data_IF_381520064716
#
_entry.id   IF_381520064716
#
_cell.length_a   1.000
_cell.length_b   1.000
_cell.length_c   1.000
_cell.angle_alpha   90.00
_cell.angle_beta   90.00
_cell.angle_gamma   90.00
#
_symmetry.space_group_name_H-M   'P 1'
#
loop_
_entity.id
_entity.type
_entity.pdbx_description
1 polymer ?
#
# COMPACT_ATOMS: atom_id res chain seq x y z
N UNK A 1 11.56 15.34 -11.93
CA UNK A 1 10.40 14.64 -11.65
C UNK A 1 9.33 15.86 -12.45
N UNK A 2 8.41 15.12 -13.30
CA UNK A 2 7.17 15.70 -14.54
C UNK A 2 6.31 17.01 -13.59
N UNK A 3 6.45 18.40 -14.05
CA UNK A 3 5.91 19.60 -13.23
C UNK A 3 4.70 19.07 -13.30
N UNK A 4 3.95 18.48 -14.37
CA UNK A 4 2.37 18.07 -13.90
C UNK A 4 2.26 17.41 -12.66
N UNK A 5 2.97 16.44 -12.39
CA UNK A 5 2.60 15.19 -11.18
C UNK A 5 3.21 16.05 -9.80
N UNK A 6 4.31 17.14 -10.18
CA UNK A 6 4.12 17.51 -8.99
C UNK A 6 3.32 18.59 -8.39
N UNK A 7 2.10 19.00 -9.33
CA UNK A 7 1.25 20.55 -9.16
C UNK A 7 -0.12 19.73 -9.13
N UNK A 8 -0.03 18.51 -9.52
CA UNK A 8 -1.34 17.51 -9.08
C UNK A 8 -1.28 16.49 -8.00
N UNK A 9 -0.03 16.41 -7.65
CA UNK A 9 0.35 15.51 -6.38
C UNK A 9 0.92 16.15 -5.16
N UNK A 10 1.99 17.21 -5.04
CA UNK A 10 2.72 17.58 -3.84
C UNK A 10 1.82 18.33 -2.77
N UNK A 11 1.04 17.22 -2.90
CA UNK A 11 -0.19 18.19 -1.95
C UNK A 11 -1.09 17.07 -0.56
N UNK A 12 -1.93 17.18 0.02
CA UNK A 12 -2.27 16.30 0.90
C UNK A 12 -3.81 15.98 -0.09
N UNK A 13 -3.86 14.79 -0.26
CA UNK A 13 -5.65 14.33 -0.89
C UNK A 13 -5.61 13.03 0.07
N UNK A 14 -7.22 12.69 -0.83
CA UNK A 14 -7.18 11.09 -0.13
C UNK A 14 -7.44 10.50 -1.72
N UNK A 15 -6.99 9.06 -1.52
CA UNK A 15 -6.85 8.41 -2.37
C UNK A 15 -7.15 7.22 -2.26
N UNK A 16 -7.03 6.34 -3.35
CA UNK A 16 -7.08 5.08 -3.26
C UNK A 16 -5.82 4.25 -4.52
N UNK A 17 -5.07 3.17 -3.74
CA UNK A 17 -3.99 2.36 -3.95
C UNK A 17 -4.36 1.26 -4.70
N UNK A 18 -4.14 0.60 -5.93
CA UNK A 18 -4.55 -0.25 -6.59
C UNK A 18 -2.70 -0.63 -6.77
N UNK A 19 -2.75 -2.24 -6.42
CA UNK A 19 -1.32 -3.23 -7.33
C UNK A 19 -2.39 -3.52 -8.91
N UNK A 20 -1.48 -2.37 -9.87
CA UNK A 20 -1.50 -2.58 -11.09
C UNK A 20 -0.62 -4.19 -11.90
N UNK A 21 -1.38 -4.42 -12.68
CA UNK A 21 -0.83 -5.57 -13.46
C UNK A 21 -1.80 -5.41 -14.81
N UNK A 22 -0.58 -5.73 -15.96
CA UNK A 22 -0.91 -5.76 -17.23
C UNK A 22 -2.35 -5.51 -17.48
N UNK A 23 -2.99 -6.66 -16.93
CA UNK A 23 -4.46 -7.16 -17.22
C UNK A 23 -5.34 -6.31 -16.47
N UNK A 24 -4.93 -6.36 -15.18
CA UNK A 24 -6.31 -5.13 -14.29
C UNK A 24 -5.06 -4.46 -13.31
N UNK A 25 -6.20 -3.64 -12.35
CA UNK A 25 -5.82 -3.06 -11.26
C UNK A 25 -6.56 -4.24 -10.07
N UNK A 26 -5.64 -4.60 -9.27
CA UNK A 26 -6.00 -5.61 -8.07
C UNK A 26 -6.23 -4.78 -7.11
N UNK A 27 -7.75 -4.44 -6.60
CA UNK A 27 -7.66 -3.63 -4.85
C UNK A 27 -6.71 -4.19 -3.89
N UNK A 28 -6.52 -3.21 -3.05
CA UNK A 28 -6.10 -3.34 -1.60
C UNK A 28 -7.13 -3.73 -0.61
N UNK A 29 -6.94 -4.59 0.31
CA UNK A 29 -7.80 -4.99 1.39
C UNK A 29 -6.89 -4.87 2.77
N UNK A 30 -7.40 -4.84 3.54
CA UNK A 30 -6.72 -5.53 5.35
C UNK A 30 -6.91 -6.87 5.37
N UNK A 31 -6.40 -7.35 5.74
CA UNK A 31 -6.18 -9.15 6.27
C UNK A 31 -7.74 -9.30 7.55
N UNK A 32 -7.68 -10.18 7.64
CA UNK A 32 -8.32 -10.56 9.10
C UNK A 32 -7.87 -11.49 8.89
N UNK A 33 -7.45 -12.18 10.35
CA UNK A 33 -7.52 -13.33 11.18
C UNK A 33 -8.37 -14.70 10.62
N UNK A 34 -9.54 -14.65 10.06
CA UNK A 34 -10.13 -15.66 9.67
C UNK A 34 -9.72 -15.97 8.26
N UNK A 35 -9.11 -15.13 7.37
CA UNK A 35 -8.63 -15.15 5.94
C UNK A 35 -7.71 -16.84 6.16
N UNK A 36 -6.98 -17.66 7.09
CA UNK A 36 -6.21 -18.65 7.04
C UNK A 36 -6.91 -19.57 7.69
N UNK A 37 -6.91 -20.82 6.87
CA UNK A 37 -7.30 -21.91 8.03
C UNK A 37 -6.18 -21.86 9.54
N UNK A 38 -6.69 -22.97 10.18
CA UNK A 38 -6.43 -22.56 11.71
C UNK A 38 -4.82 -23.41 11.87
N UNK A 39 -4.18 -23.40 10.35
CA UNK A 39 -2.58 -23.76 10.66
C UNK A 39 -2.25 -22.92 9.63
N UNK A 40 -0.75 -22.17 9.82
CA UNK A 40 -0.01 -21.38 9.07
C UNK A 40 0.53 -20.33 9.58
N UNK A 41 1.02 -19.37 8.87
CA UNK A 41 1.09 -18.19 9.52
C UNK A 41 -0.31 -17.34 9.95
N UNK A 42 -0.95 -17.22 11.03
CA UNK A 42 -1.94 -15.83 11.22
C UNK A 42 -1.72 -15.40 11.40
N UNK A 43 -2.53 -14.10 9.78
CA UNK A 43 -2.26 -12.82 10.11
C UNK A 43 -2.83 -12.03 10.83
N UNK A 44 -2.03 -11.48 11.71
CA UNK A 44 -2.58 -10.27 12.72
C UNK A 44 -3.83 -8.95 11.58
N UNK A 45 -4.85 -9.14 12.15
CA UNK A 45 -5.53 -8.40 12.04
C UNK A 45 -4.75 -6.53 11.25
N UNK A 46 -5.48 -6.06 10.14
CA UNK A 46 -5.09 -4.99 9.80
C UNK A 46 -3.64 -5.34 8.41
N UNK A 47 -3.30 -6.37 8.34
CA UNK A 47 -2.00 -5.93 7.14
C UNK A 47 -2.48 -6.03 6.35
N UNK A 48 -1.55 -5.37 5.33
CA UNK A 48 -2.21 -4.66 4.00
C UNK A 48 -1.90 -5.93 2.86
N UNK A 49 -2.96 -6.46 1.83
CA UNK A 49 -3.04 -7.46 0.75
C UNK A 49 -3.34 -6.82 -0.44
N UNK A 50 -2.83 -7.36 -1.63
CA UNK A 50 -3.20 -7.14 -2.47
C UNK A 50 -4.79 -8.21 -3.00
N UNK A 51 -5.89 -7.96 -3.66
CA UNK A 51 -6.93 -9.30 -3.82
C UNK A 51 -7.91 -8.44 -3.16
N UNK A 52 -8.70 -9.86 -3.33
CA UNK A 52 -9.87 -9.38 -3.54
C UNK A 52 -11.33 -8.51 -4.01
N UNK A 53 -12.21 -8.75 -3.62
CA UNK A 53 -13.72 -8.66 -4.52
C UNK A 53 -14.26 -7.35 -3.80
N UNK A 54 -13.99 -6.47 -3.32
CA UNK A 54 -13.99 -5.11 -2.80
C UNK A 54 -13.25 -3.98 -3.33
N UNK A 55 -13.82 -2.82 -3.56
CA UNK A 55 -12.92 -1.92 -4.10
C UNK A 55 -11.84 -1.62 -2.90
N UNK A 56 -10.77 -0.92 -3.24
CA UNK A 56 -9.22 -0.73 -2.56
C UNK A 56 -10.09 0.48 -1.05
N UNK A 57 -9.39 0.20 -0.04
CA UNK A 57 -9.99 1.18 0.82
C UNK A 57 -9.26 2.64 0.41
N UNK A 58 -10.14 3.61 1.05
CA UNK A 58 -10.04 5.31 1.16
C UNK A 58 -8.56 5.66 1.82
N UNK A 59 -7.54 6.20 1.35
CA UNK A 59 -6.75 6.43 2.56
C UNK A 59 -6.14 7.85 2.58
N UNK A 60 -5.86 8.49 3.36
CA UNK A 60 -5.81 9.78 3.47
C UNK A 60 -3.84 9.57 3.28
N UNK A 61 -3.57 10.70 2.30
CA UNK A 61 -1.92 10.93 1.84
C UNK A 61 -1.61 12.44 2.36
N UNK A 62 -1.16 12.40 3.42
CA UNK A 62 -0.97 13.90 4.18
C UNK A 62 0.79 13.92 3.68
N UNK A 63 0.90 15.27 2.82
CA UNK A 63 1.97 15.49 2.28
C UNK A 63 3.33 16.04 3.20
N UNK A 64 4.00 15.43 3.19
CA UNK A 64 5.44 15.66 3.99
C UNK A 64 6.43 16.41 3.75
N UNK A 65 7.04 16.17 2.44
CA UNK A 65 8.33 16.28 1.80
C UNK A 65 7.99 16.10 0.14
N UNK A 66 9.19 16.34 -0.81
CA UNK A 66 9.52 15.81 -2.02
C UNK A 66 10.93 15.53 -2.15
N UNK A 67 11.39 14.73 -3.09
CA UNK A 67 12.70 15.11 -3.97
C UNK A 67 12.74 15.39 -4.91
N UNK A 68 14.23 15.31 -5.76
CA UNK A 68 13.94 15.23 -7.45
C UNK A 68 13.12 13.83 -8.07
N UNK A 69 12.70 13.16 -7.48
CA UNK A 69 12.89 11.89 -7.84
C UNK A 69 11.40 10.97 -7.13
N UNK A 70 11.02 11.70 -6.19
CA UNK A 70 9.82 11.26 -5.60
C UNK A 70 9.62 12.44 -4.36
N UNK A 71 7.98 11.52 -4.54
CA UNK A 71 6.91 12.58 -2.94
C UNK A 71 6.71 11.80 -1.64
N UNK A 72 6.79 12.46 -1.03
CA UNK A 72 6.92 11.86 0.51
C UNK A 72 5.41 12.14 1.42
N UNK A 73 4.40 11.10 1.90
CA UNK A 73 3.97 11.26 2.61
C UNK A 73 3.53 10.81 3.91
N UNK A 74 2.84 10.73 4.55
CA UNK A 74 2.45 9.99 5.70
C UNK A 74 0.65 9.12 5.17
N UNK A 75 1.05 8.07 4.77
CA UNK A 75 -0.82 7.46 4.23
C UNK A 75 -1.10 6.80 6.09
N UNK A 76 -2.31 7.44 6.24
CA UNK A 76 -2.99 6.87 7.04
C UNK A 76 -4.66 6.17 6.67
N UNK A 77 -5.51 5.69 7.32
CA UNK A 77 -6.89 5.08 6.81
C UNK A 77 -7.10 5.53 8.00
N UNK A 78 -8.69 6.50 7.74
CA UNK A 78 -9.81 6.50 8.55
C UNK A 78 -10.00 5.27 9.41
N UNK A 79 -10.11 5.34 10.85
CA UNK A 79 -10.95 4.13 10.84
C UNK A 79 -11.84 4.63 12.21
N UNK A 80 -12.44 3.77 12.88
CA UNK A 80 -13.00 3.51 14.66
C UNK A 80 -11.80 2.38 15.67
N UNK A 81 -11.38 2.55 16.44
CA UNK A 81 -11.63 3.98 17.44
C UNK A 81 -11.18 5.39 16.53
N UNK A 82 -9.87 5.04 16.07
CA UNK A 82 -9.10 6.00 15.77
C UNK A 82 -8.59 5.64 14.45
N UNK A 83 -7.42 6.69 13.56
CA UNK A 83 -6.97 6.84 12.54
C UNK A 83 -5.58 6.08 12.78
N UNK A 84 -5.56 4.80 11.82
CA UNK A 84 -4.63 3.86 11.38
C UNK A 84 -3.16 4.56 10.59
N UNK A 85 -2.15 4.80 11.06
CA UNK A 85 -1.15 4.80 10.45
C UNK A 85 -0.16 3.50 9.07
N UNK A 86 0.12 3.68 7.95
CA UNK A 86 0.33 2.86 7.37
C UNK A 86 2.03 2.20 7.95
N UNK A 87 2.48 1.45 8.26
CA UNK A 87 3.42 1.12 8.69
C UNK A 87 4.18 -0.64 8.57
N UNK A 88 5.03 -0.30 8.45
CA UNK A 88 6.10 -1.89 8.14
C UNK A 88 6.46 -2.71 9.68
N UNK A 89 5.55 -4.11 9.71
CA UNK A 89 5.87 -5.18 10.77
C UNK A 89 7.51 -5.62 10.68
N UNK A 90 7.53 -6.10 12.05
CA UNK A 90 9.52 -6.63 12.19
C UNK A 90 10.02 -7.53 11.31
N UNK A 91 8.48 -7.97 10.40
CA UNK A 91 9.38 -8.92 9.26
C UNK A 91 8.97 -8.59 7.79
N UNK A 92 8.63 -6.81 7.65
CA UNK A 92 8.94 -6.14 6.73
C UNK A 92 7.22 -6.15 5.92
N UNK A 93 6.30 -6.73 6.48
CA UNK A 93 5.07 -6.59 5.77
C UNK A 93 4.43 -5.62 6.25
N UNK A 94 3.68 -4.88 4.84
CA UNK A 94 2.94 -3.68 5.53
C UNK A 94 1.38 -3.39 6.30
N UNK A 95 0.71 -2.91 6.96
CA UNK A 95 -0.15 -3.23 7.48
C UNK A 95 -0.69 -1.54 7.96
N UNK A 96 -2.02 -1.34 8.26
CA UNK A 96 -2.43 -0.49 8.81
C UNK A 96 -2.38 -0.54 10.51
N UNK A 97 -1.89 0.22 11.43
CA UNK A 97 -1.54 0.06 13.39
C UNK A 97 -1.65 0.92 14.13
N UNK A 98 -2.27 0.90 14.98
CA UNK A 98 -2.75 1.97 16.08
C UNK A 98 -1.38 2.86 16.80
N UNK A 99 -0.22 1.64 17.34
CA UNK A 99 0.30 2.27 18.44
C UNK A 99 1.98 1.80 17.48
N UNK A 100 1.78 1.98 16.13
CA UNK A 100 3.14 1.71 15.71
C UNK A 100 3.56 3.24 15.40
N UNK A 101 5.30 3.12 16.14
CA UNK A 101 6.08 4.59 16.47
C UNK A 101 5.97 4.97 14.84
N UNK A 102 5.21 5.05 13.53
CA UNK A 102 5.38 5.67 12.52
C UNK A 102 5.02 6.91 12.08
N UNK A 103 6.45 7.74 12.81
CA UNK A 103 6.90 8.69 12.44
C UNK A 103 7.60 8.96 10.91
N UNK A 104 7.72 7.71 10.04
CA UNK A 104 8.15 7.47 9.33
C UNK A 104 6.87 7.80 7.64
N UNK A 105 7.62 8.50 6.84
CA UNK A 105 7.27 8.80 5.59
C UNK A 105 7.56 7.66 4.54
N UNK A 106 6.00 7.84 3.53
CA UNK A 106 5.97 6.60 2.59
C UNK A 106 6.97 7.53 1.15
N UNK A 107 7.57 6.80 0.44
CA UNK A 107 7.57 7.53 -0.69
C UNK A 107 7.04 6.76 -1.88
N UNK A 108 6.12 7.90 -3.06
CA UNK A 108 5.53 7.44 -4.00
C UNK A 108 6.81 8.12 -5.19
N UNK A 109 7.19 7.30 -5.81
CA UNK A 109 8.23 7.00 -6.96
C UNK A 109 7.15 7.20 -8.05
N UNK A 110 7.14 8.37 -8.60
CA UNK A 110 6.44 8.29 -10.37
C UNK A 110 7.18 7.43 -11.09
N UNK A 111 6.29 6.77 -11.88
CA UNK A 111 6.66 6.41 -12.97
C UNK A 111 6.15 6.69 -14.18
N UNK A 112 4.81 6.71 -14.32
CA UNK A 112 3.46 7.75 -15.46
C UNK A 112 2.56 8.46 -14.92
N UNK A 113 2.27 9.48 -15.43
CA UNK A 113 0.86 9.77 -15.52
C UNK A 113 0.52 9.37 -16.34
N UNK A 114 -1.18 8.58 -16.09
CA UNK A 114 -2.19 8.45 -17.12
C UNK A 114 -3.61 9.36 -16.74
N UNK A 115 -4.62 9.01 -17.63
CA UNK A 115 -5.93 9.71 -17.69
C UNK A 115 -6.27 8.51 -16.22
N UNK A 116 -6.02 7.85 -15.97
CA UNK A 116 -6.49 6.88 -14.74
C UNK A 116 -5.97 7.25 -13.25
N UNK A 117 -4.90 8.24 -13.41
CA UNK A 117 -3.90 8.32 -12.25
C UNK A 117 -2.42 7.90 -12.56
N UNK A 118 -2.03 8.35 -11.30
CA UNK A 118 -0.15 8.35 -10.82
C UNK A 118 0.02 6.56 -10.96
N UNK A 119 0.64 6.22 -11.78
CA UNK A 119 1.36 5.26 -12.27
C UNK A 119 2.58 4.88 -11.21
N UNK A 120 2.96 4.32 -10.05
CA UNK A 120 4.05 4.29 -9.10
C UNK A 120 4.72 3.03 -8.70
N UNK A 121 5.74 3.23 -7.86
CA UNK A 121 6.30 2.84 -6.92
C UNK A 121 6.01 3.19 -5.59
N UNK A 122 5.60 2.27 -4.85
CA UNK A 122 5.54 2.51 -3.28
C UNK A 122 6.75 1.99 -2.75
N UNK A 123 7.41 3.18 -1.97
CA UNK A 123 8.74 2.24 -0.91
C UNK A 123 8.74 2.84 0.11
N UNK A 124 9.53 2.63 1.09
CA UNK A 124 9.26 2.71 2.38
C UNK A 124 10.49 3.69 2.93
N UNK A 125 11.11 4.65 3.79
CA UNK A 125 11.53 4.93 4.23
C UNK A 125 13.20 4.85 4.16
N UNK A 126 13.45 3.70 3.91
CA UNK A 126 15.01 3.26 3.76
C UNK A 126 15.19 2.93 2.25
N UNK A 127 14.05 2.91 1.39
CA UNK A 127 14.15 3.29 0.16
C UNK A 127 13.57 1.80 -0.81
N UNK A 128 13.19 0.84 0.03
CA UNK A 128 13.20 -0.16 -0.27
C UNK A 128 11.53 -0.58 -1.06
N UNK A 129 11.40 -0.91 -2.11
CA UNK A 129 10.19 -1.16 -3.48
C UNK A 129 9.15 -1.74 -2.55
N UNK A 130 7.79 -1.63 -2.04
CA UNK A 130 7.25 -2.58 -2.05
C UNK A 130 7.20 -3.85 -2.97
N UNK A 131 7.11 -5.21 -2.27
CA UNK A 131 6.93 -6.26 -3.41
C UNK A 131 5.51 -7.43 -2.51
N UNK A 132 4.98 -8.02 -4.00
CA UNK A 132 3.99 -8.94 -3.15
C UNK A 132 4.32 -9.92 -3.29
N UNK A 133 4.07 -10.96 -2.35
CA UNK A 133 4.08 -12.46 -2.13
C UNK A 133 2.67 -13.26 -1.99
N UNK A 134 2.55 -14.17 -3.13
CA UNK A 134 1.40 -15.07 -2.90
C UNK A 134 1.39 -15.12 -1.98
N UNK A 135 -0.61 -15.03 -1.28
CA UNK A 135 -1.24 -16.31 -0.43
C UNK A 135 -1.58 -17.30 -0.93
N UNK A 136 -1.06 -18.22 -1.06
CA UNK A 136 -1.62 -19.66 -1.37
C UNK A 136 -0.84 -20.65 -0.22
N UNK A 137 -2.17 -21.73 -0.08
CA UNK A 137 -3.57 -21.13 -0.33
C UNK A 137 -4.18 -20.39 0.45
N UNK A 138 -5.22 -19.47 0.20
CA UNK A 138 -6.19 -18.24 0.93
C UNK A 138 -7.37 -18.76 1.39
N UNK A 139 -8.01 -19.07 2.71
CA UNK A 139 -9.01 -19.36 2.94
C UNK A 139 -10.28 -19.45 1.88
N UNK A 140 -10.32 -18.17 0.85
CA UNK A 140 -11.46 -17.99 0.33
C UNK A 140 -11.39 -18.40 -1.39
N UNK A 141 -10.23 -19.29 -1.39
CA UNK A 141 -10.13 -19.52 -2.97
C UNK A 141 -9.55 -18.48 -4.10
N UNK A 142 -9.69 -17.64 -3.55
CA UNK A 142 -9.43 -15.99 -4.34
C UNK A 142 -7.62 -15.86 -4.83
N UNK A 143 -6.81 -15.01 -5.44
CA UNK A 143 -5.42 -15.08 -5.39
C UNK A 143 -5.47 -13.66 -4.39
N UNK A 144 -4.30 -13.87 -3.53
CA UNK A 144 -4.54 -12.75 -2.17
C UNK A 144 -2.77 -12.71 -2.39
N UNK A 145 -2.47 -11.47 -2.80
CA UNK A 145 -0.90 -11.92 -1.92
C UNK A 145 -0.53 -10.21 -0.60
N UNK A 146 0.35 -11.18 0.13
CA UNK A 146 0.37 -9.81 1.13
C UNK A 146 1.63 -8.94 0.49
N UNK A 147 1.55 -7.59 1.27
CA UNK A 147 2.69 -6.36 0.58
C UNK A 147 3.91 -6.82 1.70
N UNK A 148 4.90 -6.69 0.93
CA UNK A 148 6.81 -6.46 1.96
C UNK A 148 7.58 -5.54 1.00
N UNK A 149 8.35 -5.32 1.91
CA UNK A 149 9.40 -4.11 1.42
C UNK A 149 10.80 -5.37 1.45
N UNK A 150 10.83 -6.14 2.02
CA UNK A 150 11.80 -6.93 2.11
C UNK A 150 12.22 -7.76 0.78
N UNK A 151 11.21 -8.73 0.94
CA UNK A 151 10.43 -9.78 0.30
C UNK A 151 9.80 -9.98 -0.91
N UNK A 152 9.46 -10.32 -1.90
CA UNK A 152 8.44 -10.76 -3.24
C UNK A 152 8.82 -9.90 -4.49
N UNK A 153 8.18 -10.14 -5.37
CA UNK A 153 8.19 -9.62 -6.48
C UNK A 153 7.60 -8.17 -6.52
N UNK A 154 8.85 -7.51 -6.63
CA UNK A 154 8.27 -5.55 -6.86
C UNK A 154 7.36 -5.71 -7.61
N UNK A 155 6.41 -4.31 -7.72
CA UNK A 155 4.95 -4.37 -7.70
C UNK A 155 4.54 -2.76 -8.01
N UNK A 156 4.03 -2.71 -9.12
CA UNK A 156 3.79 -1.09 -9.21
C UNK A 156 2.24 -1.24 -8.74
N UNK A 157 2.14 0.26 -8.06
CA UNK A 157 0.67 1.13 -8.08
C UNK A 157 0.24 1.71 -9.17
N UNK A 158 -1.23 1.43 -9.24
CA UNK A 158 -1.71 2.79 -9.43
C UNK A 158 -2.63 3.75 -8.13
N UNK A 159 -2.45 5.22 -8.25
CA UNK A 159 -2.42 5.96 -7.21
C UNK A 159 -3.73 6.87 -8.10
N UNK A 160 -5.24 6.38 -7.15
CA UNK A 160 -6.09 7.77 -8.18
C UNK A 160 -6.77 8.33 -6.51
#
# INVERSE_FOLDING_TARGET
>A
MNETIQAGYARSFRGKLYMRTVDRDIPLRLSRSTDKFGWGITPEDDWLQAGGRQDSPVMDFHYHSRTNDRLHYRISMPGRPETKKLGVSRNGYLGFYWHADVSEYWKIEPLALTDEGLVCHLRDQRGYRVGALPDTPHRSGEWVAWLNVEEGEVITFLLR
#
